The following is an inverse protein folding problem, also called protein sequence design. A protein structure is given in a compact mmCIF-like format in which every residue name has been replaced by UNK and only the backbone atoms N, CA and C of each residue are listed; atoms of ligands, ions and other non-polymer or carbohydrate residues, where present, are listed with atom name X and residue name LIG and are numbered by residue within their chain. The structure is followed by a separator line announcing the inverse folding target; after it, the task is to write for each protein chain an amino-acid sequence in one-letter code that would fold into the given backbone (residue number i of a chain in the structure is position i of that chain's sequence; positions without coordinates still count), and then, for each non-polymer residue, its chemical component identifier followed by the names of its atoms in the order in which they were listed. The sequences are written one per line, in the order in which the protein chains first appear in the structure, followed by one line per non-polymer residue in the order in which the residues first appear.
data_IF_172237312051
#
_entry.id   IF_172237312051
#
_cell.length_a   1.000
_cell.length_b   1.000
_cell.length_c   1.000
_cell.angle_alpha   90.00
_cell.angle_beta   90.00
_cell.angle_gamma   90.00
#
_symmetry.space_group_name_H-M   'P 1'
#
loop_
_entity.id
_entity.type
_entity.pdbx_description
1 polymer ?
#
# COMPACT_ATOMS: atom_id res chain seq x y z
N UNK A 1 4.97 -9.78 -11.32
CA UNK A 1 5.90 -10.58 -12.28
C UNK A 1 5.50 -12.09 -11.98
N UNK A 2 5.69 -12.43 -12.87
CA UNK A 2 5.02 -14.19 -12.75
C UNK A 2 6.58 -15.07 -12.55
N UNK A 3 6.85 -15.52 -11.45
CA UNK A 3 8.31 -16.36 -11.35
C UNK A 3 8.17 -17.44 -12.53
N UNK A 4 9.57 -17.81 -12.76
CA UNK A 4 9.73 -19.05 -13.36
C UNK A 4 10.35 -20.11 -12.75
N UNK A 5 10.45 -20.93 -12.95
CA UNK A 5 11.16 -22.42 -12.48
C UNK A 5 12.27 -21.89 -11.83
N UNK A 6 13.39 -21.09 -12.76
CA UNK A 6 14.58 -20.69 -12.37
C UNK A 6 15.05 -19.32 -11.46
N UNK A 7 13.73 -18.22 -11.66
CA UNK A 7 13.61 -17.54 -10.42
C UNK A 7 13.38 -18.15 -9.12
N UNK A 8 12.60 -19.04 -8.89
CA UNK A 8 12.03 -19.97 -8.03
C UNK A 8 13.41 -20.80 -7.39
N UNK A 9 14.30 -21.17 -8.46
CA UNK A 9 15.49 -21.74 -7.84
C UNK A 9 16.56 -20.80 -6.97
N UNK A 10 16.34 -19.44 -7.95
CA UNK A 10 17.51 -18.29 -7.02
C UNK A 10 17.03 -17.91 -6.05
N UNK A 11 15.79 -17.91 -6.02
CA UNK A 11 14.77 -16.71 -4.74
C UNK A 11 15.24 -18.21 -3.15
N UNK A 12 15.27 -19.53 -3.47
CA UNK A 12 15.19 -20.07 -2.57
C UNK A 12 16.49 -20.96 -2.47
N UNK A 13 17.49 -20.30 -3.18
CA UNK A 13 18.90 -21.28 -3.32
C UNK A 13 19.00 -22.66 -3.77
N UNK A 14 18.00 -23.34 -4.22
CA UNK A 14 18.22 -24.96 -4.48
C UNK A 14 18.44 -25.03 -6.19
N UNK A 15 18.61 -26.09 -6.62
CA UNK A 15 18.49 -26.42 -7.81
C UNK A 15 17.06 -26.54 -8.72
N UNK A 16 16.95 -25.83 -9.86
CA UNK A 16 15.85 -26.29 -10.76
C UNK A 16 14.84 -27.90 -10.36
N UNK A 17 15.86 -28.60 -10.54
CA UNK A 17 15.72 -30.01 -10.34
C UNK A 17 14.86 -30.38 -9.25
N UNK A 18 15.25 -29.73 -8.22
CA UNK A 18 14.35 -29.65 -6.60
C UNK A 18 13.28 -28.96 -6.93
N UNK A 19 12.84 -27.43 -7.41
CA UNK A 19 11.67 -26.85 -7.64
C UNK A 19 10.71 -28.16 -8.65
N UNK A 20 11.38 -28.84 -9.91
CA UNK A 20 10.77 -29.48 -10.50
C UNK A 20 10.12 -30.72 -9.46
N UNK A 21 10.65 -31.47 -8.71
CA UNK A 21 10.37 -32.43 -8.11
C UNK A 21 8.92 -32.16 -7.63
N UNK A 22 9.28 -30.82 -6.27
CA UNK A 22 8.41 -30.24 -5.38
C UNK A 22 7.20 -29.98 -5.91
N UNK A 23 7.25 -29.48 -7.68
CA UNK A 23 5.78 -29.24 -8.11
C UNK A 23 5.50 -30.98 -8.22
N UNK A 24 5.99 -31.62 -8.80
CA UNK A 24 5.68 -33.40 -8.88
C UNK A 24 4.76 -33.96 -7.98
N UNK A 25 5.31 -33.58 -6.68
CA UNK A 25 5.40 -34.19 -5.58
C UNK A 25 4.13 -33.16 -5.07
N UNK A 26 3.49 -32.40 -5.55
CA UNK A 26 2.11 -31.58 -5.56
C UNK A 26 2.34 -30.48 -3.94
N UNK A 27 3.77 -30.15 -3.90
CA UNK A 27 4.08 -29.63 -2.75
C UNK A 27 4.12 -27.79 -3.02
N UNK A 28 4.84 -27.86 -4.03
CA UNK A 28 5.04 -26.31 -4.13
C UNK A 28 3.78 -25.70 -4.97
N UNK A 29 3.17 -24.60 -4.44
CA UNK A 29 2.08 -23.93 -5.53
C UNK A 29 2.47 -23.30 -7.05
N UNK A 30 2.20 -24.10 -7.98
CA UNK A 30 2.58 -23.68 -9.07
C UNK A 30 1.08 -24.29 -9.96
N UNK A 31 1.21 -23.19 -11.53
CA UNK A 31 0.21 -23.19 -12.65
C UNK A 31 1.07 -23.00 -13.75
N UNK A 32 0.24 -24.11 -14.79
CA UNK A 32 1.07 -23.95 -16.34
C UNK A 32 0.41 -23.19 -17.12
N UNK A 33 1.66 -21.94 -17.76
CA UNK A 33 0.99 -21.03 -18.50
C UNK A 33 1.50 -21.08 -19.87
N UNK A 34 1.14 -21.87 -20.89
CA UNK A 34 2.37 -21.81 -22.26
C UNK A 34 3.27 -23.17 -21.98
N UNK A 35 2.44 -24.11 -21.41
CA UNK A 35 3.31 -25.40 -21.05
C UNK A 35 4.49 -25.32 -20.47
N UNK A 36 4.91 -23.97 -19.89
CA UNK A 36 5.82 -23.95 -18.64
C UNK A 36 5.01 -23.47 -17.36
N UNK A 37 6.25 -23.56 -16.36
CA UNK A 37 5.63 -23.54 -15.02
C UNK A 37 5.77 -21.86 -14.94
N UNK A 38 4.44 -21.54 -13.87
CA UNK A 38 4.85 -19.99 -13.35
C UNK A 38 4.28 -20.11 -11.85
N UNK A 39 4.94 -19.28 -11.29
CA UNK A 39 4.79 -19.35 -9.70
C UNK A 39 3.97 -17.79 -9.20
N UNK A 40 3.56 -17.82 -8.18
CA UNK A 40 2.59 -16.86 -7.64
C UNK A 40 3.98 -16.26 -6.34
N UNK A 41 4.10 -14.98 -6.77
CA UNK A 41 5.30 -14.39 -5.54
C UNK A 41 5.01 -14.99 -4.68
N UNK A 42 3.78 -14.28 -3.80
CA UNK A 42 3.43 -14.45 -2.46
C UNK A 42 3.09 -15.82 -2.33
N UNK A 43 2.15 -16.45 -2.38
CA UNK A 43 2.04 -18.06 -2.29
C UNK A 43 3.73 -18.64 -2.46
N UNK A 44 4.23 -18.28 -3.15
CA UNK A 44 5.65 -19.13 -2.75
C UNK A 44 6.49 -18.79 -1.51
N UNK A 45 6.40 -17.21 -1.14
CA UNK A 45 6.62 -16.84 0.23
C UNK A 45 6.30 -17.34 1.29
N UNK A 46 4.95 -17.47 1.05
CA UNK A 46 3.99 -18.10 2.29
C UNK A 46 4.23 -19.30 2.12
N UNK A 47 4.44 -20.37 1.37
CA UNK A 47 4.77 -21.71 0.93
C UNK A 47 5.81 -22.07 2.05
N UNK A 48 6.94 -21.21 1.20
CA UNK A 48 8.23 -21.30 1.89
C UNK A 48 9.10 -21.12 3.28
N UNK A 49 7.73 -20.29 3.73
CA UNK A 49 7.99 -19.57 5.40
C UNK A 49 7.11 -20.92 5.79
N UNK A 50 5.97 -21.25 5.81
CA UNK A 50 5.22 -22.51 6.05
C UNK A 50 6.13 -24.05 5.95
N UNK A 51 6.88 -24.04 5.56
CA UNK A 51 8.08 -24.90 5.28
C UNK A 51 9.42 -24.58 5.40
N UNK A 52 9.74 -23.29 6.39
CA UNK A 52 10.91 -22.89 7.22
C UNK A 52 12.08 -22.62 6.03
N UNK A 53 11.81 -22.98 4.67
CA UNK A 53 12.92 -22.55 3.73
C UNK A 53 13.39 -21.44 3.88
N UNK A 54 15.25 -21.43 3.80
CA UNK A 54 15.98 -20.35 3.67
C UNK A 54 14.90 -19.51 2.31
N UNK A 55 14.73 -18.41 2.43
CA UNK A 55 14.46 -17.64 1.50
C UNK A 55 15.50 -16.06 1.34
N UNK A 56 16.27 -15.90 0.14
CA UNK A 56 17.19 -15.14 -0.28
C UNK A 56 17.13 -13.66 0.16
N UNK A 57 17.79 -12.70 0.60
CA UNK A 57 17.26 -11.61 0.98
C UNK A 57 17.48 -11.03 -0.64
N UNK A 58 17.64 -11.74 -1.72
CA UNK A 58 17.82 -10.87 -2.71
C UNK A 58 16.04 -11.14 -3.26
N UNK A 59 15.27 -12.05 -3.03
CA UNK A 59 13.46 -11.89 -2.63
C UNK A 59 13.21 -10.73 -2.39
N UNK A 60 13.54 -9.59 -1.45
CA UNK A 60 12.82 -8.63 -1.10
C UNK A 60 13.38 -7.67 -1.63
N UNK A 61 14.99 -7.72 -2.03
CA UNK A 61 15.64 -6.76 -3.42
C UNK A 61 15.12 -7.26 -4.78
N UNK A 62 13.88 -6.53 -4.62
CA UNK A 62 13.24 -6.19 -5.79
C UNK A 62 13.96 -5.51 -6.70
N UNK A 63 14.02 -5.31 -7.90
CA UNK A 63 15.02 -4.38 -8.50
C UNK A 63 14.24 -3.02 -8.17
N UNK A 64 13.65 -2.67 -7.30
CA UNK A 64 13.34 -1.16 -6.51
C UNK A 64 14.86 -0.34 -7.35
N UNK A 65 14.74 -0.28 -8.49
CA UNK A 65 15.38 1.31 -8.79
C UNK A 65 15.18 2.07 -8.21
N UNK A 66 16.17 2.22 -7.12
CA UNK A 66 16.08 3.10 -5.86
C UNK A 66 16.37 4.50 -6.18
N UNK A 67 16.03 4.57 -7.59
CA UNK A 67 16.00 5.98 -8.79
C UNK A 67 14.21 5.73 -9.44
N UNK A 68 13.09 5.04 -8.78
CA UNK A 68 12.04 5.44 -9.48
C UNK A 68 12.21 6.42 -8.65
N UNK A 69 11.21 7.63 -8.87
CA UNK A 69 10.49 8.34 -8.07
C UNK A 69 9.46 8.00 -7.27
N UNK A 70 9.22 8.58 -6.19
CA UNK A 70 8.24 8.00 -5.59
C UNK A 70 6.91 8.79 -5.80
N UNK A 71 5.79 8.27 -5.93
CA UNK A 71 4.41 8.26 -6.58
C UNK A 71 4.15 9.57 -5.96
N UNK A 72 3.59 10.91 -6.60
CA UNK A 72 2.69 12.12 -6.25
C UNK A 72 1.87 11.26 -5.87
N UNK A 73 1.01 12.02 -4.92
CA UNK A 73 -0.26 11.65 -4.08
C UNK A 73 -1.69 12.25 -5.27
N UNK A 74 -1.47 13.54 -5.69
CA UNK A 74 -2.78 13.40 -5.98
C UNK A 74 -2.41 13.12 -7.53
N UNK A 75 -1.52 13.01 -8.31
CA UNK A 75 -1.69 12.04 -9.66
C UNK A 75 -2.08 10.74 -9.69
N UNK A 76 -1.82 9.94 -7.97
CA UNK A 76 -2.91 8.48 -7.83
C UNK A 76 -3.86 8.31 -7.52
N UNK A 77 -4.60 9.76 -6.95
CA UNK A 77 -5.54 9.90 -6.81
C UNK A 77 -6.26 10.39 -7.58
N UNK A 78 -5.94 10.84 -9.03
CA UNK A 78 -6.15 11.37 -10.00
C UNK A 78 -6.39 10.02 -11.15
N UNK A 79 -5.60 9.47 -11.17
CA UNK A 79 -5.02 8.29 -12.10
C UNK A 79 -6.50 7.15 -11.76
N UNK A 80 -6.61 6.95 -10.45
CA UNK A 80 -7.23 5.73 -9.51
C UNK A 80 -8.65 6.47 -9.94
N UNK A 81 -9.06 7.30 -9.80
CA UNK A 81 -10.30 8.19 -9.52
C UNK A 81 -11.13 7.94 -8.53
N UNK A 82 -12.42 9.53 -8.57
CA UNK A 82 -13.36 9.78 -7.55
C UNK A 82 -14.66 8.63 -8.26
N UNK A 83 -15.20 7.96 -6.92
CA UNK A 83 -16.57 7.72 -7.47
C UNK A 83 -17.57 7.57 -6.51
N UNK A 84 -18.56 8.23 -6.70
CA UNK A 84 -19.76 8.50 -5.45
C UNK A 84 -20.86 7.64 -5.61
N UNK A 85 -21.84 7.25 -5.17
CA UNK A 85 -22.87 6.28 -4.60
C UNK A 85 -22.75 4.80 -4.87
N UNK A 86 -21.74 4.22 -4.26
CA UNK A 86 -21.49 3.07 -4.57
C UNK A 86 -22.53 2.16 -3.30
N UNK A 87 -23.42 1.41 -3.87
CA UNK A 87 -24.17 0.70 -3.26
C UNK A 87 -23.21 -0.56 -2.57
N UNK A 88 -23.62 -0.31 -1.08
CA UNK A 88 -23.71 -1.59 0.19
C UNK A 88 -24.13 -1.69 1.10
N UNK A 89 -24.21 -2.71 1.64
CA UNK A 89 -25.11 -2.63 2.89
C UNK A 89 -24.39 -3.08 3.76
N UNK A 90 -23.51 -3.83 3.80
CA UNK A 90 -22.26 -4.19 4.36
C UNK A 90 -20.33 -4.44 4.42
N UNK A 91 -19.86 -4.33 4.77
CA UNK A 91 -18.29 -3.83 4.83
C UNK A 91 -17.78 -4.81 3.35
N UNK A 92 -18.28 -6.20 3.35
CA UNK A 92 -18.12 -7.26 2.54
C UNK A 92 -18.45 -6.49 1.25
N UNK A 93 -19.82 -6.27 1.37
CA UNK A 93 -20.24 -5.94 -0.38
C UNK A 93 -19.76 -4.13 -0.78
N UNK A 94 -19.13 -3.63 0.47
CA UNK A 94 -18.32 -2.38 0.12
C UNK A 94 -17.54 -2.54 -0.35
N UNK A 95 -16.50 -3.66 0.05
CA UNK A 95 -15.34 -4.27 -0.37
C UNK A 95 -15.40 -4.66 -2.04
N UNK A 96 -16.45 -5.19 -1.86
CA UNK A 96 -16.74 -5.81 -3.51
C UNK A 96 -16.96 -4.60 -4.48
N UNK A 97 -17.85 -3.64 -4.11
CA UNK A 97 -18.30 -2.70 -4.75
C UNK A 97 -17.18 -1.62 -5.29
N UNK A 98 -16.06 -1.54 -4.55
CA UNK A 98 -15.01 -0.88 -4.27
C UNK A 98 -14.20 -1.44 -5.91
N UNK A 99 -13.61 -2.88 -5.74
CA UNK A 99 -12.85 -3.86 -6.51
C UNK A 99 -13.65 -3.76 -8.03
N UNK A 100 -14.60 -3.57 -8.10
CA UNK A 100 -15.72 -3.25 -9.68
C UNK A 100 -15.24 -2.36 -9.92
N UNK A 101 -14.95 -0.82 -9.66
CA UNK A 101 -14.90 -0.04 -9.83
C UNK A 101 -12.86 0.40 -9.97
N UNK A 102 -12.50 -0.19 -9.58
CA UNK A 102 -10.88 -0.25 -9.60
C UNK A 102 -10.49 0.02 -10.79
N UNK A 103 -9.49 0.87 -11.35
CA UNK A 103 -8.87 1.21 -12.66
C UNK A 103 -7.58 -0.35 -12.74
N UNK A 104 -7.81 -1.40 -12.52
CA UNK A 104 -6.86 -2.62 -12.75
C UNK A 104 -6.65 -3.10 -14.21
N UNK A 105 -5.81 -3.30 -14.63
CA UNK A 105 -5.64 -4.13 -16.11
C UNK A 105 -6.34 -5.75 -15.70
N UNK A 106 -6.69 -5.87 -17.07
CA UNK A 106 -7.59 -7.35 -16.91
C UNK A 106 -7.07 -8.65 -16.57
N UNK A 107 -5.58 -8.43 -16.41
CA UNK A 107 -4.77 -9.56 -16.17
C UNK A 107 -4.81 -10.10 -14.55
N UNK A 108 -5.37 -8.68 -13.44
CA UNK A 108 -5.82 -8.43 -12.34
C UNK A 108 -7.09 -9.45 -11.71
N UNK A 109 -6.89 -10.52 -11.94
CA UNK A 109 -7.87 -11.30 -10.45
C UNK A 109 -8.62 -10.19 -9.35
N UNK A 110 -9.85 -9.65 -9.39
CA UNK A 110 -10.27 -9.17 -8.48
C UNK A 110 -11.40 -9.61 -7.64
N UNK A 111 -11.24 -11.32 -8.49
CA UNK A 111 -11.59 -12.03 -6.69
C UNK A 111 -10.74 -11.85 -5.50
N UNK A 112 -9.54 -12.56 -6.42
CA UNK A 112 -8.40 -12.33 -5.23
C UNK A 112 -7.81 -11.05 -4.59
N UNK A 113 -8.22 -10.37 -5.36
CA UNK A 113 -8.01 -8.43 -4.80
C UNK A 113 -9.20 -8.45 -3.40
N UNK A 114 -10.59 -9.02 -3.70
CA UNK A 114 -11.23 -8.77 -2.56
C UNK A 114 -10.79 -9.86 -1.39
N UNK A 115 -10.71 -10.92 -1.61
CA UNK A 115 -10.24 -12.07 -0.62
C UNK A 115 -8.89 -11.17 0.01
N UNK A 116 -7.91 -10.46 -0.73
CA UNK A 116 -6.85 -10.17 0.21
C UNK A 116 -7.18 -8.80 0.98
N UNK A 117 -7.84 -7.79 0.41
CA UNK A 117 -8.70 -6.49 0.72
C UNK A 117 -9.48 -7.06 2.49
N UNK A 118 -10.77 -8.02 2.13
CA UNK A 118 -11.15 -8.65 3.06
C UNK A 118 -10.19 -9.38 4.10
N UNK A 119 -9.29 -9.69 3.94
CA UNK A 119 -8.46 -10.88 4.90
C UNK A 119 -7.62 -9.25 5.46
N UNK A 120 -7.39 -8.59 5.12
CA UNK A 120 -6.44 -7.58 5.86
C UNK A 120 -7.45 -7.13 6.70
N UNK A 121 -8.96 -6.91 6.05
CA UNK A 121 -9.82 -5.84 7.18
C UNK A 121 -10.16 -6.81 8.19
N UNK A 122 -10.08 -8.28 8.10
CA UNK A 122 -10.41 -8.96 9.25
C UNK A 122 -9.60 -9.21 10.16
N UNK A 123 -8.62 -8.38 10.20
CA UNK A 123 -7.42 -8.67 10.95
C UNK A 123 -6.72 -7.28 12.18
N UNK A 124 -7.59 -6.56 11.77
CA UNK A 124 -7.88 -5.15 12.13
C UNK A 124 -8.47 -4.23 11.27
N UNK A 125 -9.19 -3.06 11.53
CA UNK A 125 -10.23 -2.39 10.91
C UNK A 125 -9.12 -1.07 10.07
N UNK A 126 -8.90 -1.01 8.97
CA UNK A 126 -8.47 0.03 8.25
C UNK A 126 -9.10 1.46 7.98
N UNK A 127 -10.03 1.56 8.82
CA UNK A 127 -10.93 3.01 9.27
C UNK A 127 -9.76 3.64 10.26
N UNK A 128 -10.28 4.64 9.88
CA UNK A 128 -9.38 5.89 10.08
C UNK A 128 -9.82 7.05 11.16
N UNK A 129 -11.32 6.70 11.13
CA UNK A 129 -12.25 7.77 12.33
C UNK A 129 -13.02 8.73 11.07
N UNK A 130 -13.95 9.29 11.53
CA UNK A 130 -14.59 10.20 10.83
C UNK A 130 -15.31 9.55 9.65
N UNK A 131 -15.92 8.28 9.97
CA UNK A 131 -16.30 8.16 8.62
C UNK A 131 -15.23 7.89 7.38
N UNK A 132 -14.16 7.16 7.64
CA UNK A 132 -13.12 7.48 6.55
C UNK A 132 -12.43 5.93 7.01
N UNK A 133 -12.26 4.92 5.90
CA UNK A 133 -11.45 3.91 5.77
C UNK A 133 -10.54 3.93 4.27
N UNK A 134 -9.55 3.29 4.88
CA UNK A 134 -8.36 2.87 3.56
C UNK A 134 -7.86 1.50 3.53
N UNK A 135 -8.80 0.75 2.11
CA UNK A 135 -8.71 -0.57 2.16
C UNK A 135 -7.54 -0.63 1.82
N UNK A 136 -6.49 -1.84 2.04
CA UNK A 136 -5.03 -2.07 1.44
C UNK A 136 -4.87 -3.33 1.54
N UNK A 137 -3.95 -3.92 0.42
CA UNK A 137 -3.38 -5.28 0.75
C UNK A 137 -2.16 -5.33 1.92
N UNK A 138 -2.09 -6.32 2.67
CA UNK A 138 -1.12 -6.39 3.23
C UNK A 138 0.43 -6.44 2.44
N UNK A 139 0.43 -7.05 1.17
CA UNK A 139 1.30 -6.98 0.50
C UNK A 139 1.25 -6.67 -1.05
N UNK A 140 1.08 -5.48 -1.29
CA UNK A 140 0.74 -4.66 -2.31
C UNK A 140 1.44 -5.79 -3.88
N UNK A 141 2.35 -6.39 -4.03
CA UNK A 141 3.65 -6.88 -4.58
C UNK A 141 3.04 -7.72 -5.73
N UNK A 142 1.65 -8.58 -4.87
CA UNK A 142 0.71 -9.49 -5.92
C UNK A 142 -0.17 -9.48 -6.80
N UNK A 143 -0.28 -7.49 -6.67
CA UNK A 143 -1.15 -7.62 -7.53
C UNK A 143 -0.41 -7.39 -9.02
N UNK A 144 0.85 -7.05 -9.28
CA UNK A 144 0.87 -6.66 -10.40
C UNK A 144 0.84 -5.36 -11.30
N UNK A 145 0.53 -4.73 -10.57
CA UNK A 145 -0.40 -3.41 -11.27
C UNK A 145 1.08 -2.37 -11.94
N UNK A 146 0.86 -1.64 -12.82
CA UNK A 146 2.07 -0.81 -13.71
C UNK A 146 2.55 0.05 -12.94
N UNK A 147 1.60 1.22 -12.22
CA UNK A 147 1.41 2.31 -11.65
C UNK A 147 0.89 2.30 -10.52
N UNK A 148 1.02 2.62 -9.23
CA UNK A 148 0.40 3.02 -8.40
C UNK A 148 -0.75 4.32 -8.09
N UNK A 149 -2.06 3.21 -7.74
CA UNK A 149 -3.17 4.38 -7.72
C UNK A 149 -3.72 4.23 -6.39
N UNK A 150 -4.77 5.70 -6.00
CA UNK A 150 -5.66 5.82 -5.23
C UNK A 150 -7.16 5.80 -5.62
N UNK A 151 -7.82 5.06 -5.21
CA UNK A 151 -9.44 5.42 -5.53
C UNK A 151 -10.02 5.74 -4.32
N UNK A 152 -11.00 6.83 -4.79
CA UNK A 152 -11.76 7.16 -3.22
C UNK A 152 -13.63 6.53 -3.91
N UNK A 153 -14.06 6.38 -2.78
CA UNK A 153 -15.28 5.20 -3.07
C UNK A 153 -16.29 6.09 -2.10
N UNK A 154 -17.04 7.16 -2.62
CA UNK A 154 -18.24 7.35 -1.63
C UNK A 154 -19.34 5.91 -1.50
N UNK A 155 -19.78 5.67 -0.68
CA UNK A 155 -20.77 4.93 -0.35
C UNK A 155 -21.89 5.61 -0.11
N UNK A 156 -23.25 5.08 -0.84
CA UNK A 156 -24.78 5.55 -1.17
C UNK A 156 -25.16 5.56 0.30
N UNK A 157 -24.87 5.03 1.49
CA UNK A 157 -25.14 4.58 2.83
C UNK A 157 -23.70 4.13 3.07
N UNK A 158 -23.50 4.74 4.85
CA UNK A 158 -23.00 4.51 5.34
C UNK A 158 -22.77 3.16 5.93
N UNK A 159 -21.47 2.29 6.22
CA UNK A 159 -21.77 0.78 6.46
C UNK A 159 -20.88 0.91 7.84
N UNK A 160 -21.28 -0.40 9.03
CA UNK A 160 -20.34 -0.60 10.06
C UNK A 160 -18.97 -1.26 9.65
N UNK A 161 -18.10 -0.29 9.90
CA UNK A 161 -16.70 -0.81 9.31
C UNK A 161 -15.71 -1.29 10.36
N UNK A 162 -16.38 -1.34 11.53
CA UNK A 162 -15.77 -1.39 13.11
C UNK A 162 -13.96 -0.92 12.81
N UNK A 163 -14.10 0.60 12.65
CA UNK A 163 -13.07 1.91 12.63
C UNK A 163 -13.59 1.66 14.62
N UNK A 164 -11.97 2.84 15.14
CA UNK A 164 -11.80 2.63 16.61
C UNK A 164 -12.88 3.40 17.21
N UNK A 165 -13.55 4.82 16.64
CA UNK A 165 -14.29 5.45 16.86
C UNK A 165 -15.91 4.97 16.73
N UNK A 166 -16.23 3.55 16.48
CA UNK A 166 -17.31 3.01 16.39
C UNK A 166 -17.94 3.94 15.28
N UNK A 167 -17.57 4.86 14.42
CA UNK A 167 -18.42 5.47 13.41
C UNK A 167 -18.62 4.51 12.11
N UNK A 168 -19.79 4.54 11.66
CA UNK A 168 -20.00 3.89 10.45
C UNK A 168 -18.98 4.43 9.32
N UNK A 169 -18.83 4.14 8.02
CA UNK A 169 -17.70 4.73 6.98
C UNK A 169 -18.72 4.55 5.86
N UNK A 170 -18.25 5.79 5.57
CA UNK A 170 -19.26 6.84 4.41
C UNK A 170 -18.38 6.99 3.20
N UNK A 171 -16.42 7.06 3.43
CA UNK A 171 -15.58 7.14 1.88
C UNK A 171 -14.71 6.09 2.61
N UNK A 172 -13.78 5.64 1.35
CA UNK A 172 -12.97 4.42 0.83
C UNK A 172 -11.92 4.75 0.30
N UNK A 173 -10.79 5.07 0.71
CA UNK A 173 -9.64 5.31 -0.13
C UNK A 173 -8.62 3.84 -0.32
N UNK A 174 -8.83 3.58 -1.34
CA UNK A 174 -8.36 2.00 -1.95
C UNK A 174 -7.01 2.15 -2.45
N UNK A 175 -5.75 1.27 -2.06
CA UNK A 175 -4.59 1.76 -2.47
C UNK A 175 -4.35 0.60 -3.36
N UNK A 176 -3.65 0.61 -4.31
CA UNK A 176 -3.05 -0.33 -5.03
C UNK A 176 -1.68 0.31 -6.18
N UNK A 177 -0.70 -0.74 -5.52
CA UNK A 177 0.37 -0.49 -5.81
C UNK A 177 1.49 -0.99 -6.34
N UNK A 178 2.73 -1.36 -7.18
CA UNK A 178 3.27 -2.60 -7.74
C UNK A 178 4.74 -2.87 -6.77
N UNK A 179 5.02 -1.88 -5.64
CA UNK A 179 5.69 -1.57 -4.57
C UNK A 179 5.40 -1.63 -3.74
N UNK A 180 6.21 -2.40 -2.41
CA UNK A 180 5.63 -1.73 -0.99
C UNK A 180 6.63 -0.70 -0.46
N UNK A 181 7.35 -0.18 -1.09
CA UNK A 181 7.69 1.42 -0.51
C UNK A 181 6.84 2.43 -1.76
N UNK A 182 6.42 2.14 -2.53
CA UNK A 182 5.55 3.27 -3.45
C UNK A 182 4.07 2.96 -2.39
N UNK A 183 3.80 1.35 -1.84
CA UNK A 183 2.50 2.01 -1.05
C UNK A 183 2.43 2.60 0.29
N UNK A 184 3.79 2.32 1.07
CA UNK A 184 4.24 2.50 2.12
C UNK A 184 4.27 4.44 2.11
N UNK A 185 4.62 4.88 1.56
CA UNK A 185 4.96 6.15 1.04
C UNK A 185 3.29 6.69 0.83
N UNK A 186 2.56 6.41 -0.09
CA UNK A 186 1.67 6.95 -0.29
C UNK A 186 0.42 6.42 0.58
N UNK A 187 1.06 5.61 1.50
CA UNK A 187 -0.36 5.72 2.77
C UNK A 187 0.14 6.32 3.90
N UNK A 188 1.48 6.76 3.94
CA UNK A 188 1.50 7.96 4.94
C UNK A 188 1.36 9.03 4.60
N UNK A 189 1.52 9.73 3.38
CA UNK A 189 1.17 10.99 2.76
C UNK A 189 -0.54 11.30 2.80
N UNK A 190 -1.27 10.24 2.41
CA UNK A 190 -2.70 9.94 2.70
C UNK A 190 -3.53 10.19 3.71
N UNK A 191 -2.50 9.59 4.43
CA UNK A 191 -2.84 9.55 5.97
C UNK A 191 -2.47 11.07 6.83
N UNK A 192 -1.37 11.36 6.31
CA UNK A 192 -1.19 13.58 6.93
C UNK A 192 -1.93 14.17 6.29
N UNK A 193 -2.43 14.01 4.77
CA UNK A 193 -3.13 14.94 4.16
C UNK A 193 -4.69 14.81 4.76
N UNK A 194 -5.07 13.81 5.48
CA UNK A 194 -6.53 13.31 6.18
C UNK A 194 -6.41 13.44 7.49
N UNK A 195 -5.50 14.60 8.05
CA UNK A 195 -5.73 14.98 9.04
C UNK A 195 -6.03 16.52 9.11
N UNK A 196 -5.81 16.80 8.19
CA UNK A 196 -6.55 18.49 7.60
C UNK A 196 -8.38 18.36 7.97
N UNK A 197 -8.79 19.22 8.66
CA UNK A 197 -9.97 19.26 8.94
C UNK A 197 -11.13 19.85 7.76
N UNK A 198 -10.58 20.40 7.08
CA UNK A 198 -11.14 20.95 5.85
C UNK A 198 -11.34 20.08 4.86
N UNK A 199 -10.07 19.10 4.50
CA UNK A 199 -10.11 18.35 3.51
C UNK A 199 -11.30 17.49 4.11
N UNK A 200 -11.47 16.53 5.42
CA UNK A 200 -12.67 15.73 6.19
C UNK A 200 -13.78 16.22 5.91
N UNK A 201 -14.10 17.55 6.32
CA UNK A 201 -14.96 17.84 5.81
C UNK A 201 -15.89 18.16 4.66
N UNK A 202 -14.93 18.07 3.85
CA UNK A 202 -15.14 17.92 2.28
C UNK A 202 -15.45 16.86 1.76
N UNK A 203 -14.83 15.86 2.15
CA UNK A 203 -15.13 14.17 2.10
C UNK A 203 -16.62 14.14 3.04
N UNK A 204 -16.83 14.73 4.16
CA UNK A 204 -17.88 14.09 4.85
C UNK A 204 -18.78 14.81 3.79
N UNK A 205 -18.88 16.02 3.33
CA UNK A 205 -19.94 16.62 2.34
C UNK A 205 -19.74 15.98 1.07
N UNK A 206 -19.09 14.84 0.54
CA UNK A 206 -19.00 14.27 -0.31
C UNK A 206 -18.74 15.57 -1.88
N UNK A 207 -17.89 16.53 -1.78
CA UNK A 207 -17.72 17.54 -2.31
C UNK A 207 -17.09 16.96 -3.36
N UNK A 208 -16.93 17.72 -4.74
CA UNK A 208 -16.86 17.88 -6.12
C UNK A 208 -15.53 17.19 -6.42
N UNK A 209 -15.68 15.98 -7.36
CA UNK A 209 -13.97 15.78 -7.82
C UNK A 209 -13.00 16.69 -7.74
N UNK A 210 -13.41 17.85 -8.59
CA UNK A 210 -12.02 18.60 -8.85
C UNK A 210 -11.87 19.58 -7.69
N UNK A 211 -12.66 19.72 -6.58
CA UNK A 211 -12.43 20.56 -5.16
C UNK A 211 -11.39 19.75 -4.36
N UNK A 212 -12.02 18.58 -4.21
CA UNK A 212 -11.21 17.13 -3.39
C UNK A 212 -10.10 17.08 -4.22
N UNK A 213 -9.74 17.20 -5.44
CA UNK A 213 -8.66 17.15 -6.09
C UNK A 213 -7.45 18.38 -5.94
N UNK A 214 -8.12 19.56 -5.75
CA UNK A 214 -7.63 20.56 -5.54
C UNK A 214 -6.99 20.10 -4.02
N UNK A 215 -7.86 20.31 -3.25
CA UNK A 215 -7.23 20.40 -1.59
C UNK A 215 -6.25 19.51 -1.59
N UNK A 216 -6.21 18.27 -2.20
CA UNK A 216 -5.10 17.16 -1.73
C UNK A 216 -3.75 17.39 -2.22
N UNK A 217 -4.21 18.64 -3.56
CA UNK A 217 -2.79 18.84 -4.49
C UNK A 217 -2.12 19.72 -3.26
N UNK A 218 -2.89 20.30 -2.96
CA UNK A 218 -2.54 21.84 -1.82
C UNK A 218 -1.77 21.39 -0.84
N UNK A 219 -2.39 20.57 0.05
CA UNK A 219 -1.98 19.64 1.00
C UNK A 219 -0.92 19.05 1.22
N UNK A 220 -0.47 17.93 0.18
CA UNK A 220 0.27 17.16 -0.34
C UNK A 220 1.55 17.91 -0.48
N UNK A 221 1.43 19.41 -1.73
CA UNK A 221 2.64 20.52 -1.36
C UNK A 221 3.40 20.70 -0.07
N UNK A 222 3.01 21.00 0.83
CA UNK A 222 3.37 21.17 1.97
C UNK A 222 4.55 20.31 2.58
N UNK A 223 4.24 18.69 1.74
CA UNK A 223 4.83 17.23 2.13
C UNK A 223 6.39 17.70 1.92
N UNK A 224 6.48 18.27 0.27
CA UNK A 224 7.58 18.14 -0.48
C UNK A 224 8.60 19.85 -0.30
N UNK A 225 8.24 20.16 0.72
CA UNK A 225 9.14 21.51 1.19
C UNK A 225 10.39 20.41 2.02
N UNK A 226 11.21 20.86 1.65
CA UNK A 226 12.42 20.29 2.46
C UNK A 226 12.80 20.82 3.90
N UNK A 227 12.18 20.32 4.74
CA UNK A 227 12.78 20.61 6.48
C UNK A 227 13.86 21.47 6.72
N UNK A 228 13.69 23.06 6.70
CA UNK A 228 15.23 23.51 6.64
C UNK A 228 15.39 23.46 8.50
N UNK A 229 16.30 23.01 8.71
CA UNK A 229 16.81 22.83 9.98
C UNK A 229 16.41 24.23 10.48
N UNK A 230 15.92 24.04 11.52
CA UNK A 230 15.89 25.60 12.34
C UNK A 230 17.66 26.14 12.85
N UNK A 231 17.85 27.42 12.50
CA UNK A 231 19.72 27.89 12.63
C UNK A 231 19.26 27.78 13.94
N UNK A 232 20.24 27.34 14.73
CA UNK A 232 20.98 27.26 16.22
C UNK A 232 20.27 27.22 17.22
N UNK A 233 20.59 26.70 17.99
CA UNK A 233 20.63 26.13 19.07
C UNK A 233 22.45 26.43 19.13
N UNK A 234 23.10 27.06 19.06
CA UNK A 234 24.58 27.19 19.75
C UNK A 234 24.53 27.81 21.32
N UNK A 235 24.87 26.67 22.32
CA UNK A 235 25.32 26.73 22.95
C UNK A 235 26.52 27.55 23.42
N UNK A 236 26.15 28.63 24.69
CA UNK A 236 27.24 29.30 25.14
C UNK A 236 28.34 28.14 25.25
N UNK A 237 30.19 28.73 24.86
CA UNK A 237 30.64 27.73 25.44
C UNK A 237 30.87 28.02 26.66
N UNK A 238 31.43 27.07 27.12
CA UNK A 238 32.16 27.27 28.70
C UNK A 238 34.06 28.44 28.45
N UNK A 239 33.44 29.79 28.94
CA UNK A 239 34.95 30.08 29.01
C UNK A 239 35.67 29.45 30.22
N UNK A 240 36.85 28.91 29.60
CA UNK A 240 37.77 28.28 30.81
C UNK A 240 38.51 29.48 31.42
N UNK A 241 38.50 29.77 32.32
CA UNK A 241 39.45 30.58 33.20
C UNK A 241 40.61 29.88 33.55
N UNK A 242 42.08 30.10 32.84
CA UNK A 242 43.15 29.80 32.97
C UNK A 242 43.85 30.88 34.17
N UNK A 243 44.03 30.52 35.38
CA UNK A 243 44.85 30.88 36.36
C UNK A 243 46.00 30.20 36.33
N UNK A 244 47.18 30.75 36.12
CA UNK A 244 48.78 30.30 36.63
C UNK A 244 48.63 30.96 38.09
N UNK A 245 49.44 29.96 38.52
CA UNK A 245 50.17 30.43 39.85
C UNK A 245 51.21 29.91 39.78
N UNK A 246 52.69 30.61 39.50
CA UNK A 246 54.10 30.45 39.72
C UNK A 246 54.55 30.30 41.44
N UNK A 247 55.18 29.18 41.37
CA UNK A 247 56.62 29.59 42.35
C UNK A 247 57.39 28.05 42.50
#
# INVERSE_FOLDING_TARGET
MQLTVKDVSDLLEVSEKTVYRWIEEGKLPGYRLSGQYRFNRAELLEWATANRLYISPAVFQEKETLWSPLPDLYAALEDGGIYYRLEATDRDAALRSVVQVLRLPDEVDREFLFRALRGREELESTGVGGGIAIPHVRNPIVLHVPRPTITLCFLEHPVPFGALDGQPVQALFTIVSPTLRAHLHLLARLLFVLRDAELRSMIAQQAGRAELLQAVSRLAAHLDVPHRPSPGSTSPGEAGSGEGERS
#
